data_IF_680492738831
#
_entry.id   IF_680492738831
#
_cell.length_a   1.000
_cell.length_b   1.000
_cell.length_c   1.000
_cell.angle_alpha   90.00
_cell.angle_beta   90.00
_cell.angle_gamma   90.00
#
_symmetry.space_group_name_H-M   'P 1'
#
loop_
_entity.id
_entity.type
_entity.pdbx_description
1 polymer ?
#
# COMPACT_ATOMS: atom_id res chain seq x y z
N UNK A 1 -27.41 -9.96 -24.07
CA UNK A 1 -27.23 -8.60 -23.12
C UNK A 1 -25.78 -9.63 -22.02
N UNK A 2 -24.22 -9.01 -23.14
CA UNK A 2 -23.43 -9.41 -22.08
C UNK A 2 -23.30 -9.64 -20.68
N UNK A 3 -23.26 -10.36 -20.02
CA UNK A 3 -23.01 -9.98 -18.43
C UNK A 3 -21.53 -9.60 -18.16
N UNK A 4 -21.92 -8.26 -17.96
CA UNK A 4 -20.45 -7.72 -17.42
C UNK A 4 -20.10 -8.25 -16.42
N UNK A 5 -19.11 -9.30 -16.46
CA UNK A 5 -18.61 -9.93 -15.70
C UNK A 5 -17.78 -8.92 -14.84
N UNK A 6 -18.18 -8.70 -13.46
CA UNK A 6 -17.53 -8.20 -12.09
C UNK A 6 -16.57 -8.45 -12.23
N UNK A 7 -15.26 -9.12 -12.78
CA UNK A 7 -14.19 -9.50 -12.12
C UNK A 7 -13.74 -9.15 -11.11
N UNK A 8 -13.94 -9.29 -10.09
CA UNK A 8 -13.44 -8.57 -8.95
C UNK A 8 -11.49 -8.50 -8.91
N UNK A 9 -11.22 -7.59 -8.96
CA UNK A 9 -9.64 -7.25 -9.63
C UNK A 9 -9.43 -7.40 -8.13
N UNK A 10 -8.54 -8.14 -8.05
CA UNK A 10 -7.78 -8.79 -6.48
C UNK A 10 -6.22 -9.44 -6.82
N UNK A 11 -5.48 -8.30 -6.13
CA UNK A 11 -3.99 -8.88 -6.40
C UNK A 11 -3.92 -10.31 -5.65
N UNK A 12 -2.96 -10.95 -6.44
CA UNK A 12 -2.85 -11.94 -5.86
C UNK A 12 -1.80 -12.67 -4.88
N UNK A 13 -0.78 -11.34 -4.35
CA UNK A 13 -0.49 -11.51 -2.80
C UNK A 13 -0.37 -10.08 -2.37
N UNK A 14 -1.45 -10.13 -1.41
CA UNK A 14 -2.02 -8.95 -0.58
C UNK A 14 -1.84 -8.35 0.04
N UNK A 15 0.05 -9.68 1.24
CA UNK A 15 0.61 -9.01 1.88
C UNK A 15 1.60 -7.89 1.53
N UNK A 16 1.90 -8.56 -0.29
CA UNK A 16 2.41 -7.53 -1.09
C UNK A 16 2.55 -5.96 -1.49
N UNK A 17 0.90 -5.70 -1.17
CA UNK A 17 0.39 -4.64 -1.68
C UNK A 17 1.53 -3.28 -1.67
N UNK A 18 1.76 -2.60 -0.80
CA UNK A 18 3.03 -1.83 -0.84
C UNK A 18 4.23 -2.02 -0.87
N UNK A 19 4.76 -0.67 -1.69
CA UNK A 19 6.00 -0.63 -2.68
C UNK A 19 6.79 -1.14 -1.07
N UNK A 20 7.23 -0.57 0.33
CA UNK A 20 7.72 -1.08 1.26
C UNK A 20 7.77 -2.44 1.51
N UNK A 21 6.90 -3.20 1.66
CA UNK A 21 6.46 -4.44 1.86
C UNK A 21 7.51 -5.58 0.80
N UNK A 22 7.33 -4.96 -0.20
CA UNK A 22 7.84 -5.66 -1.58
C UNK A 22 9.32 -5.71 -1.31
N UNK A 23 9.88 -4.64 -1.54
CA UNK A 23 11.39 -3.96 -0.65
C UNK A 23 12.06 -4.70 0.34
N UNK A 24 11.90 -4.76 1.13
CA UNK A 24 12.09 -5.58 2.47
C UNK A 24 11.97 -6.83 1.86
N UNK A 25 11.99 -7.97 0.57
CA UNK A 25 12.31 -9.03 0.13
C UNK A 25 13.56 -9.07 -0.44
N UNK A 26 14.09 -7.87 -0.83
CA UNK A 26 15.40 -7.90 -1.52
C UNK A 26 16.45 -8.31 -0.47
N UNK A 27 16.65 -8.37 0.67
CA UNK A 27 17.64 -8.90 1.23
C UNK A 27 18.96 -9.47 1.07
N UNK A 28 18.86 -10.44 -0.26
CA UNK A 28 19.60 -11.19 -0.53
C UNK A 28 19.33 -10.78 -2.34
N UNK A 29 19.31 -10.16 -2.70
CA UNK A 29 18.76 -9.90 -4.43
C UNK A 29 20.00 -10.01 -4.76
N UNK A 30 20.43 -10.93 -5.82
CA UNK A 30 22.21 -11.23 -6.54
C UNK A 30 22.50 -9.82 -7.07
N UNK A 31 24.12 -9.86 -6.73
CA UNK A 31 24.91 -8.57 -6.84
C UNK A 31 25.10 -7.95 -8.21
N UNK A 32 25.30 -9.53 -9.42
CA UNK A 32 25.30 -9.91 -10.69
C UNK A 32 24.16 -9.30 -11.62
N UNK A 33 23.34 -8.91 -10.87
CA UNK A 33 21.85 -8.78 -11.63
C UNK A 33 21.78 -6.90 -11.85
N UNK A 34 21.02 -6.47 -13.22
CA UNK A 34 21.29 -5.13 -12.99
C UNK A 34 20.69 -4.10 -12.92
N UNK A 35 19.42 -4.87 -12.51
CA UNK A 35 18.43 -4.39 -11.99
C UNK A 35 18.66 -4.08 -10.43
N UNK A 36 18.00 -2.49 -9.81
CA UNK A 36 17.80 -2.28 -8.71
C UNK A 36 16.29 -2.99 -7.59
N UNK A 37 17.15 -3.62 -6.86
CA UNK A 37 15.44 -4.09 -5.86
C UNK A 37 14.12 -2.68 -5.76
N UNK A 38 14.84 -1.37 -6.01
CA UNK A 38 13.81 -0.38 -5.88
C UNK A 38 12.86 -0.38 -6.97
N UNK A 39 13.58 -0.37 -8.24
CA UNK A 39 12.91 -0.16 -9.78
C UNK A 39 12.17 -1.59 -9.74
N UNK A 40 12.41 -2.56 -9.26
CA UNK A 40 11.95 -3.94 -9.35
C UNK A 40 10.82 -3.74 -8.29
N UNK A 41 10.65 -3.38 -7.07
CA UNK A 41 9.79 -2.98 -6.04
C UNK A 41 8.25 -2.24 -6.66
N UNK A 42 9.02 -0.84 -7.13
CA UNK A 42 8.16 -0.37 -7.74
C UNK A 42 7.12 -0.39 -8.90
N UNK A 43 7.74 -1.37 -9.91
CA UNK A 43 7.12 -1.97 -10.95
C UNK A 43 6.22 -3.02 -10.60
N UNK A 44 5.93 -3.58 -9.16
CA UNK A 44 5.05 -4.44 -8.77
C UNK A 44 5.78 -5.56 -8.06
N UNK A 45 7.27 -5.86 -8.36
CA UNK A 45 7.66 -7.13 -8.06
C UNK A 45 8.57 -7.07 -6.51
N UNK A 46 8.01 -8.60 -5.98
CA UNK A 46 8.87 -8.88 -4.68
C UNK A 46 9.90 -10.07 -5.20
N UNK A 47 10.68 -10.36 -4.72
CA UNK A 47 11.83 -11.52 -4.32
C UNK A 47 11.55 -12.26 -3.42
N UNK A 48 11.82 -14.12 -3.66
CA UNK A 48 11.67 -15.18 -3.07
C UNK A 48 13.12 -15.97 -2.85
N UNK A 49 14.00 -15.36 -2.81
CA UNK A 49 15.05 -15.89 -2.71
C UNK A 49 15.99 -16.76 -4.20
N UNK A 50 15.44 -17.08 -4.91
CA UNK A 50 15.84 -18.00 -6.22
C UNK A 50 16.58 -17.31 -7.44
N UNK A 51 17.93 -17.13 -7.63
CA UNK A 51 18.26 -16.52 -9.02
C UNK A 51 17.90 -15.08 -8.53
N UNK A 52 18.01 -14.32 -9.77
CA UNK A 52 17.13 -12.81 -10.20
C UNK A 52 16.00 -13.20 -10.32
N UNK A 53 14.94 -14.34 -10.00
CA UNK A 53 13.66 -14.31 -10.19
C UNK A 53 12.61 -13.60 -9.53
N UNK A 54 12.09 -12.97 -9.76
CA UNK A 54 11.34 -11.73 -9.14
C UNK A 54 9.26 -12.14 -9.18
N UNK A 55 8.50 -11.94 -8.32
CA UNK A 55 6.89 -11.83 -8.82
C UNK A 55 6.42 -11.31 -8.88
N UNK A 56 5.07 -10.53 -9.58
CA UNK A 56 4.15 -9.55 -9.28
C UNK A 56 3.41 -9.71 -8.01
N UNK A 57 3.14 -8.81 -7.56
CA UNK A 57 2.12 -8.99 -6.21
C UNK A 57 0.16 -9.26 -6.80
N UNK A 58 0.53 -8.34 -8.02
CA UNK A 58 -0.76 -8.40 -8.40
C UNK A 58 -1.07 -9.60 -9.54
N UNK A 59 -0.48 -9.33 -10.40
CA UNK A 59 -0.91 -10.92 -11.50
C UNK A 59 0.01 -12.28 -10.95
N UNK A 60 0.71 -11.97 -10.34
CA UNK A 60 1.64 -13.48 -10.03
C UNK A 60 2.30 -14.15 -11.12
N UNK A 61 2.89 -12.99 -12.21
CA UNK A 61 4.14 -13.11 -13.36
C UNK A 61 5.10 -13.27 -12.61
N UNK A 62 5.76 -13.88 -13.14
CA UNK A 62 7.32 -14.07 -12.86
C UNK A 62 8.09 -13.99 -14.22
N UNK A 63 8.96 -12.94 -13.41
CA UNK A 63 10.20 -12.42 -14.88
C UNK A 63 12.23 -12.62 -14.32
N UNK A 64 12.63 -13.38 -14.50
CA UNK A 64 14.05 -13.67 -14.49
C UNK A 64 15.02 -13.58 -15.78
N UNK A 65 16.23 -13.38 -15.31
CA UNK A 65 17.31 -13.44 -16.54
C UNK A 65 17.23 -11.93 -16.93
N UNK A 66 17.33 -11.02 -16.33
CA UNK A 66 17.47 -9.52 -16.58
C UNK A 66 18.87 -9.04 -17.26
N UNK A 67 18.73 -8.18 -18.48
CA UNK A 67 19.62 -7.81 -19.39
C UNK A 67 20.20 -6.29 -18.77
N UNK A 68 20.90 -5.98 -19.15
CA UNK A 68 21.32 -4.51 -18.87
C UNK A 68 20.39 -3.29 -19.07
N UNK A 69 19.97 -3.55 -20.30
CA UNK A 69 18.90 -2.88 -21.03
C UNK A 69 17.45 -2.92 -20.89
N UNK A 70 17.13 -3.71 -19.80
CA UNK A 70 15.99 -4.44 -19.37
C UNK A 70 15.77 -3.07 -18.35
N UNK A 71 14.25 -3.05 -18.38
CA UNK A 71 13.67 -1.81 -17.30
C UNK A 71 11.99 -2.59 -16.92
N UNK A 72 12.23 -2.72 -15.55
CA UNK A 72 11.06 -3.58 -14.78
C UNK A 72 9.66 -3.23 -15.28
N UNK A 73 8.97 -2.14 -15.14
CA UNK A 73 7.57 -1.61 -16.16
C UNK A 73 7.72 -2.13 -17.44
N UNK A 74 8.76 -2.18 -17.87
CA UNK A 74 8.56 -2.21 -19.32
C UNK A 74 8.64 -4.04 -19.98
N UNK A 75 9.05 -4.51 -19.31
CA UNK A 75 9.59 -6.26 -19.69
C UNK A 75 7.97 -6.69 -18.52
N UNK A 76 7.57 -6.17 -17.36
CA UNK A 76 6.02 -5.96 -16.38
C UNK A 76 4.94 -6.36 -17.85
N UNK A 77 4.77 -5.02 -18.54
CA UNK A 77 4.18 -4.63 -19.38
C UNK A 77 4.14 -5.64 -20.81
N UNK A 78 5.32 -5.63 -21.35
CA UNK A 78 5.17 -6.76 -22.57
C UNK A 78 4.69 -7.82 -22.72
N UNK A 79 5.78 -8.72 -20.82
CA UNK A 79 5.62 -10.03 -20.60
C UNK A 79 3.77 -10.42 -20.11
N UNK A 80 3.02 -9.36 -19.21
CA UNK A 80 2.09 -9.46 -18.71
C UNK A 80 1.21 -8.22 -18.62
N UNK A 81 0.55 -8.20 -20.43
CA UNK A 81 0.08 -6.53 -20.45
C UNK A 81 -1.63 -6.56 -19.45
N UNK A 82 -1.94 -7.20 -19.29
CA UNK A 82 -3.35 -7.22 -18.96
C UNK A 82 -3.14 -7.45 -17.45
N UNK A 83 -2.19 -7.25 -16.71
CA UNK A 83 -2.12 -7.13 -15.29
C UNK A 83 -2.52 -5.77 -15.03
N UNK A 84 -3.37 -5.64 -14.07
CA UNK A 84 -4.12 -4.32 -13.36
C UNK A 84 -2.94 -3.29 -12.88
N UNK A 85 -1.75 -3.92 -12.43
CA UNK A 85 -0.75 -2.76 -11.73
C UNK A 85 -0.10 -2.26 -13.17
N UNK A 86 0.36 -2.62 -13.96
CA UNK A 86 0.58 -2.08 -15.26
C UNK A 86 -0.28 -1.56 -16.10
N UNK A 87 -1.43 -1.31 -16.13
CA UNK A 87 -2.84 -0.99 -16.59
C UNK A 87 -3.12 0.54 -15.43
N UNK A 88 -2.84 0.25 -14.29
CA UNK A 88 -2.82 1.19 -13.49
C UNK A 88 -1.95 2.45 -13.43
N UNK A 89 -0.53 1.59 -13.54
CA UNK A 89 0.60 2.66 -13.92
C UNK A 89 0.35 3.94 -15.07
N UNK A 90 -0.05 2.86 -16.41
CA UNK A 90 -0.21 3.20 -17.91
C UNK A 90 -1.52 4.64 -17.48
N UNK A 91 -2.56 4.18 -16.98
CA UNK A 91 -3.02 5.42 -16.78
C UNK A 91 -3.12 6.30 -15.50
N UNK A 92 -1.60 6.42 -14.90
CA UNK A 92 -1.38 7.45 -13.80
C UNK A 92 -0.64 8.06 -14.91
N UNK A 93 0.13 7.64 -15.97
CA UNK A 93 1.12 8.17 -16.95
C UNK A 93 0.39 9.11 -17.69
N UNK A 94 -0.72 8.76 -17.91
CA UNK A 94 -1.54 9.31 -19.07
C UNK A 94 -2.15 11.02 -18.22
N UNK A 95 -2.34 10.58 -17.46
CA UNK A 95 -2.62 12.24 -16.80
C UNK A 95 -1.81 12.98 -16.65
N UNK A 96 -0.52 13.08 -16.86
CA UNK A 96 0.74 14.21 -16.80
C UNK A 96 0.75 14.46 -18.30
N UNK A 97 0.33 15.01 -19.54
CA UNK A 97 0.94 16.00 -20.06
C UNK A 97 1.68 16.48 -20.03
N UNK A 98 2.93 16.60 -21.18
CA UNK A 98 4.47 17.00 -20.68
C UNK A 98 4.16 19.15 -20.51
N UNK A 99 4.69 18.44 -19.04
CA UNK A 99 5.13 19.71 -18.06
C UNK A 99 6.10 19.76 -17.70
N UNK A 100 7.29 19.87 -18.31
CA UNK A 100 8.36 20.63 -17.39
C UNK A 100 9.20 19.71 -16.61
N UNK A 101 10.20 19.25 -16.46
CA UNK A 101 11.21 19.35 -15.29
C UNK A 101 10.97 19.63 -14.30
N UNK A 102 11.20 19.71 -13.12
CA UNK A 102 11.52 20.45 -12.35
C UNK A 102 13.18 19.85 -11.01
N UNK A 103 14.21 19.88 -11.23
CA UNK A 103 15.54 19.96 -11.73
C UNK A 103 15.71 19.71 -9.48
N UNK A 104 16.49 19.05 -9.14
CA UNK A 104 16.96 18.65 -7.89
C UNK A 104 17.90 19.93 -7.68
N UNK A 105 17.56 20.83 -6.95
CA UNK A 105 18.65 21.35 -6.18
C UNK A 105 19.34 20.53 -5.14
N UNK A 106 20.49 19.92 -4.78
CA UNK A 106 21.16 20.28 -3.79
C UNK A 106 21.73 21.65 -3.10
N UNK A 107 21.74 21.68 -1.92
CA UNK A 107 22.44 22.73 -1.42
C UNK A 107 24.03 21.98 -0.61
N UNK A 108 24.55 21.61 -0.99
CA UNK A 108 26.06 21.32 -0.03
C UNK A 108 26.32 23.53 0.02
N UNK A 109 26.66 23.41 1.61
CA UNK A 109 28.07 23.62 1.92
C UNK A 109 28.44 23.98 3.59
N UNK A 110 29.40 23.55 3.80
CA UNK A 110 30.42 24.01 4.76
C UNK A 110 30.21 24.62 6.26
N UNK A 111 30.48 24.57 7.41
CA UNK A 111 29.90 24.42 8.55
C UNK A 111 31.12 26.17 8.88
N UNK A 112 30.81 26.44 10.78
CA UNK A 112 31.44 26.30 11.37
C UNK A 112 30.61 26.64 12.69
N UNK A 113 31.18 26.08 13.75
CA UNK A 113 30.92 26.03 15.18
C UNK A 113 29.74 27.21 15.76
N UNK A 114 28.68 26.28 16.91
CA UNK A 114 28.70 27.02 18.52
C UNK A 114 29.01 28.15 18.93
N UNK A 115 27.66 28.72 19.33
CA UNK A 115 27.17 28.23 20.77
C UNK A 115 26.04 29.28 20.84
N UNK A 116 25.42 29.04 22.15
CA UNK A 116 24.43 29.66 22.94
C UNK A 116 23.83 30.88 22.75
N UNK A 117 22.33 31.14 23.00
CA UNK A 117 21.78 31.28 24.17
C UNK A 117 20.05 31.67 23.93
N UNK A 118 19.44 31.21 24.73
CA UNK A 118 18.36 31.53 25.96
C UNK A 118 17.03 32.45 25.07
N UNK A 119 15.94 31.84 24.58
CA UNK A 119 14.59 32.02 24.74
C UNK A 119 14.54 33.52 24.94
N UNK A 120 13.49 34.36 24.43
CA UNK A 120 12.74 34.93 24.96
C UNK A 120 11.37 35.03 23.58
N UNK A 121 9.87 34.70 23.36
CA UNK A 121 8.94 34.52 22.51
C UNK A 121 8.48 36.05 22.18
N UNK A 122 7.45 36.50 20.87
CA UNK A 122 6.36 36.71 20.41
C UNK A 122 6.14 36.33 19.19
N UNK A 123 4.55 35.91 18.97
CA UNK A 123 3.81 36.59 17.83
C UNK A 123 3.50 35.47 16.87
N UNK A 124 2.64 33.79 17.13
CA UNK A 124 1.92 33.77 16.31
C UNK A 124 0.42 33.20 16.87
N UNK A 125 -1.00 34.05 16.87
CA UNK A 125 -2.10 34.09 17.37
C UNK A 125 -2.46 32.86 17.87
N UNK A 126 -3.34 33.14 19.02
CA UNK A 126 -3.90 32.02 19.37
C UNK A 126 -5.04 31.58 18.71
N UNK A 127 -5.28 31.43 17.55
CA UNK A 127 -6.88 30.48 16.96
C UNK A 127 -7.14 29.20 16.85
N UNK A 128 -5.74 28.60 16.79
CA UNK A 128 -6.04 27.47 16.09
C UNK A 128 -5.79 25.92 17.09
N UNK A 129 -6.10 26.39 18.43
CA UNK A 129 -5.68 24.79 19.36
C UNK A 129 -6.71 24.21 19.38
N UNK A 130 -7.61 24.52 19.29
CA UNK A 130 -9.59 24.06 19.83
C UNK A 130 -9.92 23.46 19.07
N UNK A 131 -9.23 23.86 17.81
CA UNK A 131 -10.17 23.16 15.89
C UNK A 131 -8.90 22.03 15.69
N UNK A 132 -7.68 22.08 16.34
CA UNK A 132 -6.75 21.34 15.84
C UNK A 132 -6.99 20.05 16.63
N UNK A 133 -7.42 20.29 18.16
CA UNK A 133 -7.66 18.99 18.77
C UNK A 133 -9.10 18.45 18.26
N UNK A 134 -9.77 19.34 18.07
CA UNK A 134 -11.34 18.63 17.29
C UNK A 134 -10.80 17.46 15.99
N UNK A 135 -10.09 17.84 15.21
CA UNK A 135 -9.35 17.69 14.26
C UNK A 135 -8.91 16.26 14.42
N UNK A 136 -8.11 16.10 15.16
CA UNK A 136 -7.20 14.89 15.67
C UNK A 136 -8.39 14.09 16.74
N UNK A 137 -9.17 14.60 17.36
CA UNK A 137 -10.22 13.71 18.20
C UNK A 137 -10.72 13.34 16.97
N UNK A 138 -11.87 13.96 15.56
CA UNK A 138 -12.16 13.45 14.76
C UNK A 138 -11.89 12.75 13.69
N UNK A 139 -10.56 12.87 13.48
CA UNK A 139 -9.66 11.72 12.78
C UNK A 139 -9.77 10.39 13.88
N UNK A 140 -9.28 10.28 14.93
CA UNK A 140 -9.16 9.42 15.96
C UNK A 140 -10.42 8.30 15.58
N UNK A 141 -11.77 9.00 16.40
CA UNK A 141 -13.09 8.29 15.45
C UNK A 141 -12.60 7.88 14.42
N UNK A 142 -12.75 8.18 13.40
CA UNK A 142 -12.89 7.80 12.13
C UNK A 142 -11.99 6.24 11.91
N UNK A 143 -10.61 6.91 12.73
CA UNK A 143 -9.63 5.25 12.42
C UNK A 143 -10.55 4.22 13.25
N UNK A 144 -10.69 4.33 14.24
CA UNK A 144 -11.68 3.37 15.13
C UNK A 144 -13.06 2.77 14.42
N UNK A 145 -13.73 3.66 13.67
CA UNK A 145 -14.47 3.16 12.45
C UNK A 145 -14.60 2.09 11.84
N UNK A 146 -13.15 1.83 11.17
CA UNK A 146 -12.56 0.76 10.24
C UNK A 146 -11.94 -0.49 11.60
N UNK A 147 -11.96 -0.19 12.69
CA UNK A 147 -11.19 -1.94 12.97
C UNK A 147 -12.21 -2.40 13.73
N UNK A 148 -11.82 -3.69 13.72
CA UNK A 148 -12.72 -4.92 14.20
C UNK A 148 -12.99 -4.34 15.42
N UNK A 149 -14.44 -4.72 15.80
CA UNK A 149 -15.33 -4.56 16.90
C UNK A 149 -14.90 -5.55 17.94
N UNK A 150 -14.42 -6.61 17.72
CA UNK A 150 -13.93 -7.41 18.56
C UNK A 150 -12.53 -7.28 19.10
N UNK A 151 -11.26 -6.71 18.76
CA UNK A 151 -10.02 -6.72 19.47
C UNK A 151 -9.63 -5.48 19.28
N UNK A 152 -10.30 -4.83 18.69
CA UNK A 152 -10.08 -2.49 17.86
C UNK A 152 -8.57 -2.57 18.33
N UNK A 153 -7.85 -3.79 17.67
CA UNK A 153 -6.06 -3.48 16.79
C UNK A 153 -6.14 -3.12 15.76
N UNK A 154 -7.04 -4.77 15.17
CA UNK A 154 -6.87 -4.86 13.72
C UNK A 154 -8.47 -4.14 13.06
N UNK A 155 -7.72 -3.61 11.27
CA UNK A 155 -8.75 -3.27 10.48
C UNK A 155 -10.11 -4.70 10.42
N UNK A 156 -11.24 -4.03 10.39
CA UNK A 156 -12.48 -4.83 10.16
C UNK A 156 -12.38 -5.28 8.69
N UNK A 157 -12.17 -6.44 8.19
CA UNK A 157 -12.08 -6.63 7.02
C UNK A 157 -12.84 -8.26 6.50
N UNK A 158 -13.24 -9.00 7.21
CA UNK A 158 -14.69 -9.78 7.53
C UNK A 158 -16.41 -9.37 7.35
N UNK A 159 -17.09 -10.08 6.41
CA UNK A 159 -18.43 -9.59 6.47
C UNK A 159 -18.65 -10.74 6.51
N UNK A 160 -20.14 -10.81 7.97
CA UNK A 160 -21.01 -11.99 8.76
C UNK A 160 -21.76 -12.39 7.46
N UNK A 161 -22.45 -13.38 6.95
CA UNK A 161 -23.22 -14.05 6.27
C UNK A 161 -24.42 -15.01 7.26
N UNK A 162 -25.86 -13.98 7.04
CA UNK A 162 -26.87 -13.37 6.02
C UNK A 162 -27.06 -11.67 6.35
N UNK A 163 -26.06 -11.28 7.61
CA UNK A 163 -26.20 -9.95 8.09
C UNK A 163 -25.32 -8.91 7.49
N UNK A 164 -24.49 -9.14 6.65
CA UNK A 164 -23.75 -8.04 5.54
C UNK A 164 -22.55 -7.11 6.75
N UNK A 165 -22.85 -7.66 8.00
CA UNK A 165 -21.45 -6.90 8.67
C UNK A 165 -20.42 -6.63 8.77
N UNK A 166 -19.49 -6.02 8.36
CA UNK A 166 -18.08 -5.82 8.19
C UNK A 166 -17.60 -5.06 9.79
N UNK A 167 -17.12 -6.27 10.52
CA UNK A 167 -17.05 -5.75 11.61
C UNK A 167 -15.85 -6.34 12.59
N UNK A 168 -15.62 -7.42 11.88
CA UNK A 168 -14.22 -8.21 12.51
C UNK A 168 -13.08 -8.35 11.86
N UNK A 169 -12.03 -8.76 11.97
CA UNK A 169 -10.78 -9.10 11.64
C UNK A 169 -10.50 -10.66 11.30
N UNK A 170 -10.21 -10.98 10.58
CA UNK A 170 -9.65 -12.14 10.00
C UNK A 170 -9.42 -12.92 11.08
N UNK A 171 -8.68 -12.85 12.23
CA UNK A 171 -8.18 -13.68 13.29
C UNK A 171 -9.73 -14.03 14.72
N UNK A 172 -10.19 -12.92 14.79
CA UNK A 172 -10.98 -13.04 15.56
C UNK A 172 -12.57 -13.37 14.93
N UNK A 173 -12.67 -12.82 13.29
CA UNK A 173 -13.69 -13.41 13.00
C UNK A 173 -13.71 -15.61 13.18
N UNK A 174 -12.69 -16.44 13.23
CA UNK A 174 -12.59 -17.60 13.34
C UNK A 174 -13.47 -18.17 14.51
N UNK A 175 -13.54 -17.02 15.72
CA UNK A 175 -13.73 -17.52 16.89
C UNK A 175 -15.26 -17.28 17.12
N UNK A 176 -16.29 -16.36 16.25
CA UNK A 176 -17.42 -16.24 16.27
C UNK A 176 -18.35 -16.67 15.63
N UNK A 177 -19.44 -17.60 16.25
CA UNK A 177 -20.19 -17.99 15.69
C UNK A 177 -21.73 -17.19 15.83
N UNK A 178 -21.35 -15.88 16.50
CA UNK A 178 -22.90 -14.59 15.97
C UNK A 178 -22.03 -13.78 15.85
N UNK A 179 -22.78 -12.63 14.79
CA UNK A 179 -22.40 -11.58 14.33
C UNK A 179 -22.25 -10.84 15.91
N UNK A 180 -21.29 -9.83 15.93
CA UNK A 180 -20.76 -8.88 17.25
C UNK A 180 -21.53 -8.17 16.87
N UNK A 181 -22.60 -7.45 15.93
CA UNK A 181 -23.40 -6.12 15.62
C UNK A 181 -24.74 -6.70 16.21
N UNK A 182 -25.07 -7.63 15.47
CA UNK A 182 -26.46 -8.30 15.66
C UNK A 182 -27.28 -9.50 15.96
N UNK A 183 -25.64 -10.19 16.49
CA UNK A 183 -26.24 -11.66 17.20
C UNK A 183 -27.03 -12.52 16.31
N UNK A 184 -26.90 -12.16 14.99
CA UNK A 184 -27.24 -13.28 13.65
C UNK A 184 -26.51 -14.20 13.71
N UNK A 185 -26.84 -15.73 13.60
CA UNK A 185 -25.90 -16.98 13.52
C UNK A 185 -24.60 -16.61 11.93
N UNK A 186 -23.73 -17.05 12.04
CA UNK A 186 -22.81 -16.81 11.01
C UNK A 186 -23.31 -17.78 10.40
N UNK A 187 -23.31 -17.83 8.88
CA UNK A 187 -23.51 -19.18 7.92
C UNK A 187 -22.22 -19.78 7.19
N UNK A 188 -21.81 -17.88 6.74
CA UNK A 188 -20.62 -18.10 6.18
C UNK A 188 -19.91 -16.79 6.15
N UNK A 189 -18.50 -16.61 6.10
CA UNK A 189 -17.45 -15.43 6.65
C UNK A 189 -17.50 -14.85 4.57
N UNK A 190 -17.54 -13.65 4.93
CA UNK A 190 -16.74 -13.00 3.49
C UNK A 190 -15.60 -12.01 3.37
N UNK A 191 -14.41 -11.80 3.31
CA UNK A 191 -13.34 -11.40 3.41
C UNK A 191 -13.74 -9.54 2.44
N UNK A 192 -13.77 -8.41 3.19
CA UNK A 192 -13.57 -7.20 2.63
C UNK A 192 -12.25 -6.72 2.22
N UNK A 193 -12.08 -6.12 1.33
CA UNK A 193 -10.90 -5.52 1.04
C UNK A 193 -10.98 -3.84 0.89
N UNK A 194 -10.72 -3.11 2.11
CA UNK A 194 -10.97 -1.37 1.75
C UNK A 194 -9.28 -0.97 1.60
N UNK A 195 -9.99 -0.60 -0.23
CA UNK A 195 -8.75 0.42 -0.46
C UNK A 195 -8.30 1.31 0.18
#
# INVERSE_FOLDING_TARGET
>A
MAELSNRMIRAKYCQFDTNASRLQTFTNWPSDCPLQPTELAEAGFFYQGNGDSVICYFCGGVLSQWGPEDKAWTEHEKHYPSCTHVLLHKMGDLRLGPGESAESSQMQNSGDVLSQDIVQTESLQETDTDDYKKLEEMNKKLRHQFLCKTCLQEKACIVFLPCSHLSACLMCSQKLQNCNICQKLIKATVRAYCS
#
